data_IF_920126439560
#
_entry.id   IF_920126439560
#
_cell.length_a   1.000
_cell.length_b   1.000
_cell.length_c   1.000
_cell.angle_alpha   90.00
_cell.angle_beta   90.00
_cell.angle_gamma   90.00
#
_symmetry.space_group_name_H-M   'P 1'
#
loop_
_entity.id
_entity.type
_entity.pdbx_description
1 polymer ?
#
# COMPACT_ATOMS: atom_id res chain seq x y z
N UNK A 1 -15.66 5.32 12.73
CA UNK A 1 -17.02 4.89 11.95
C UNK A 1 -16.58 3.79 11.12
N UNK A 2 -15.55 4.17 10.40
CA UNK A 2 -15.28 2.85 9.22
C UNK A 2 -14.93 1.54 10.46
N UNK A 3 -14.41 1.44 11.07
CA UNK A 3 -13.92 -0.04 11.99
C UNK A 3 -15.36 -0.28 12.38
N UNK A 4 -16.35 0.25 12.82
CA UNK A 4 -17.62 -0.35 13.28
C UNK A 4 -18.22 -0.68 12.37
N UNK A 5 -18.56 0.23 10.93
CA UNK A 5 -19.36 -0.40 10.04
C UNK A 5 -18.57 -2.07 8.96
N UNK A 6 -16.77 -1.34 8.66
CA UNK A 6 -16.43 -3.03 8.39
C UNK A 6 -16.45 -4.49 9.61
N UNK A 7 -16.38 -3.71 11.11
CA UNK A 7 -16.71 -4.97 12.00
C UNK A 7 -17.88 -5.33 12.49
N UNK A 8 -18.50 -5.08 11.70
CA UNK A 8 -20.01 -5.36 12.37
C UNK A 8 -20.61 -6.44 12.44
N UNK A 9 -20.36 -7.35 11.80
CA UNK A 9 -19.98 -8.82 12.10
C UNK A 9 -19.40 -9.46 13.20
N UNK A 10 -18.05 -9.39 13.27
CA UNK A 10 -17.71 -9.54 14.97
C UNK A 10 -17.79 -8.70 15.98
N UNK A 11 -18.81 -7.28 15.83
CA UNK A 11 -19.49 -6.93 16.88
C UNK A 11 -20.68 -7.81 17.49
N UNK A 12 -21.37 -7.94 16.41
CA UNK A 12 -22.63 -8.56 16.52
C UNK A 12 -22.48 -9.93 17.50
N UNK A 13 -21.77 -11.21 16.49
CA UNK A 13 -21.51 -12.49 16.83
C UNK A 13 -20.42 -12.24 18.57
N UNK A 14 -20.05 -11.07 19.04
CA UNK A 14 -19.30 -11.07 20.24
C UNK A 14 -20.05 -10.02 21.59
N UNK A 15 -21.30 -10.22 21.15
CA UNK A 15 -22.63 -9.37 21.65
C UNK A 15 -21.70 -7.89 22.05
N UNK A 16 -20.78 -7.04 21.90
CA UNK A 16 -20.24 -5.81 22.26
C UNK A 16 -20.63 -4.62 21.74
N UNK A 17 -21.95 -4.72 21.20
CA UNK A 17 -22.43 -3.41 20.63
C UNK A 17 -22.12 -2.03 21.93
N UNK A 18 -22.68 -2.63 23.11
CA UNK A 18 -22.41 -1.34 23.95
C UNK A 18 -21.29 -0.78 24.07
N UNK A 19 -20.27 -1.79 24.00
CA UNK A 19 -18.55 -1.38 24.44
C UNK A 19 -18.14 -0.44 22.87
N UNK A 20 -18.58 -1.10 21.85
CA UNK A 20 -18.27 -0.05 20.86
C UNK A 20 -19.05 1.24 20.72
N UNK A 21 -20.14 1.38 20.70
CA UNK A 21 -21.14 2.19 20.73
C UNK A 21 -20.68 3.06 22.05
N UNK A 22 -20.18 2.84 23.47
CA UNK A 22 -19.66 4.28 24.40
C UNK A 22 -18.15 4.07 23.64
N UNK A 23 -17.47 3.51 23.31
CA UNK A 23 -16.37 3.84 22.38
C UNK A 23 -16.48 5.40 21.44
N UNK A 24 -17.30 4.80 20.58
CA UNK A 24 -17.43 6.01 19.83
C UNK A 24 -18.24 7.01 20.51
N UNK A 25 -19.08 6.61 21.12
CA UNK A 25 -19.54 8.24 22.54
C UNK A 25 -18.65 8.57 23.13
N UNK A 26 -17.94 8.46 23.85
CA UNK A 26 -16.93 9.16 24.57
C UNK A 26 -15.85 10.24 23.13
N UNK A 27 -15.65 9.68 22.11
CA UNK A 27 -15.08 10.15 20.95
C UNK A 27 -16.13 11.33 20.17
N UNK A 28 -16.83 11.05 20.42
CA UNK A 28 -18.26 11.98 20.20
C UNK A 28 -17.85 13.36 21.45
N UNK A 29 -18.12 12.72 22.75
CA UNK A 29 -18.02 13.89 23.75
C UNK A 29 -17.13 14.02 23.83
N UNK A 30 -15.78 13.65 23.29
CA UNK A 30 -14.45 14.90 23.53
C UNK A 30 -14.92 15.97 22.54
N UNK A 31 -14.80 15.23 20.90
CA UNK A 31 -14.83 16.03 19.96
C UNK A 31 -15.69 17.30 20.41
N UNK A 32 -17.13 16.61 20.89
CA UNK A 32 -18.20 18.42 21.15
C UNK A 32 -17.38 19.41 22.23
N UNK A 33 -16.74 18.43 23.21
CA UNK A 33 -16.14 19.21 24.27
C UNK A 33 -15.13 20.00 23.50
N UNK A 34 -14.00 19.69 22.56
CA UNK A 34 -13.00 20.60 21.67
C UNK A 34 -13.68 21.46 21.06
N UNK A 35 -15.13 21.36 20.24
CA UNK A 35 -15.81 22.24 19.55
C UNK A 35 -16.33 23.64 20.68
N UNK A 36 -16.85 23.07 21.23
CA UNK A 36 -17.65 23.77 22.24
C UNK A 36 -16.20 24.92 23.12
N UNK A 37 -15.42 24.63 23.15
CA UNK A 37 -14.02 25.12 23.80
C UNK A 37 -13.95 26.44 22.36
N UNK A 38 -13.16 25.67 21.63
CA UNK A 38 -13.32 26.62 20.05
C UNK A 38 -13.97 27.59 19.86
N UNK A 39 -15.68 27.01 19.97
CA UNK A 39 -16.51 27.93 19.51
C UNK A 39 -16.37 29.14 21.07
N UNK A 40 -16.71 28.86 22.18
CA UNK A 40 -16.38 29.88 23.52
C UNK A 40 -14.94 30.87 22.95
N UNK A 41 -13.71 30.18 22.95
CA UNK A 41 -12.49 31.13 22.39
C UNK A 41 -12.99 32.35 20.97
N UNK A 42 -13.64 31.67 19.96
CA UNK A 42 -14.24 32.53 19.05
C UNK A 42 -14.82 33.84 18.97
N UNK A 43 -16.02 33.19 20.25
CA UNK A 43 -16.87 33.94 20.88
C UNK A 43 -16.16 34.71 21.65
N UNK A 44 -15.62 34.69 22.19
CA UNK A 44 -14.74 35.62 23.48
C UNK A 44 -13.86 36.59 22.93
N UNK A 45 -12.79 36.54 21.22
CA UNK A 45 -12.46 37.06 20.70
C UNK A 45 -12.94 37.88 20.25
N UNK A 46 -14.52 37.71 19.44
CA UNK A 46 -15.19 38.44 18.83
C UNK A 46 -16.13 39.56 19.52
N UNK A 47 -16.41 38.93 20.75
CA UNK A 47 -16.97 39.99 21.57
C UNK A 47 -15.70 40.86 22.13
N UNK A 48 -14.44 40.92 22.22
CA UNK A 48 -13.57 41.77 22.84
C UNK A 48 -13.44 42.32 21.29
N UNK A 49 -13.07 41.84 19.95
CA UNK A 49 -13.20 42.46 18.79
C UNK A 49 -14.04 44.24 18.97
N UNK A 50 -15.52 43.60 19.07
CA UNK A 50 -16.58 44.60 18.99
C UNK A 50 -15.88 45.87 20.29
N UNK A 51 -15.93 45.00 21.93
CA UNK A 51 -15.81 46.00 22.42
C UNK A 51 -14.62 46.95 22.16
N UNK A 52 -13.69 46.70 21.74
CA UNK A 52 -12.49 47.69 21.44
C UNK A 52 -12.69 48.60 20.27
N UNK A 53 -13.26 47.47 19.28
CA UNK A 53 -13.70 48.88 18.28
C UNK A 53 -14.77 50.01 18.36
N UNK A 54 -15.67 49.34 19.14
CA UNK A 54 -16.65 50.61 19.81
C UNK A 54 -16.06 51.53 20.80
N UNK A 55 -15.32 51.01 21.97
CA UNK A 55 -14.92 52.06 22.93
C UNK A 55 -13.65 53.04 22.03
N UNK A 56 -12.79 52.24 20.93
CA UNK A 56 -12.12 53.26 20.22
C UNK A 56 -13.01 54.22 18.88
N UNK A 57 -13.92 53.79 19.17
CA UNK A 57 -14.93 54.87 18.09
C UNK A 57 -15.34 55.43 19.21
N UNK A 58 -15.61 55.83 20.22
CA UNK A 58 -16.22 56.05 21.12
C UNK A 58 -15.57 57.67 21.92
N UNK A 59 -13.96 56.92 21.93
CA UNK A 59 -13.28 57.94 21.98
C UNK A 59 -12.40 58.66 21.20
N UNK A 60 -12.84 58.41 19.97
CA UNK A 60 -12.18 59.39 18.71
C UNK A 60 -13.40 59.99 18.48
N UNK A 61 -14.92 59.61 19.03
CA UNK A 61 -15.79 60.68 18.49
C UNK A 61 -16.03 62.01 19.80
N UNK A 62 -15.34 61.42 21.15
CA UNK A 62 -15.62 62.05 21.89
C UNK A 62 -14.65 63.18 21.77
N UNK A 63 -13.22 62.95 21.57
CA UNK A 63 -12.48 63.68 20.90
C UNK A 63 -12.27 65.14 19.52
N UNK A 64 -13.33 64.05 18.80
CA UNK A 64 -13.84 65.13 17.92
C UNK A 64 -14.68 65.84 17.99
N UNK A 65 -15.83 65.98 19.17
CA UNK A 65 -16.82 66.89 19.75
C UNK A 65 -15.91 67.54 20.55
N UNK A 66 -15.38 67.30 21.28
CA UNK A 66 -14.43 68.28 21.76
C UNK A 66 -13.85 69.56 21.27
N UNK A 67 -13.30 68.85 19.84
CA UNK A 67 -12.20 69.78 18.94
C UNK A 67 -13.12 70.52 18.41
N UNK A 68 -14.25 70.25 18.12
CA UNK A 68 -15.59 71.47 17.40
C UNK A 68 -16.28 72.71 18.66
N UNK A 69 -16.27 71.72 19.76
CA UNK A 69 -16.36 73.01 20.68
C UNK A 69 -14.83 73.98 21.07
N UNK A 70 -14.30 73.18 20.93
CA UNK A 70 -12.53 74.30 20.96
C UNK A 70 -12.30 75.33 20.03
N UNK A 71 -13.24 74.89 18.63
CA UNK A 71 -12.91 76.00 17.93
C UNK A 71 -11.93 74.95 16.44
N UNK A 72 -11.96 74.55 16.93
CA UNK A 72 -10.18 73.46 16.17
C UNK A 72 -11.13 72.55 14.87
N UNK A 73 -12.23 72.47 15.12
CA UNK A 73 -12.51 71.76 13.94
C UNK A 73 -14.32 72.21 13.56
N UNK A 74 -14.32 71.74 12.11
CA UNK A 74 -15.66 72.05 11.89
C UNK A 74 -16.90 71.00 12.22
N UNK A 75 -18.20 71.16 12.79
CA UNK A 75 -18.93 70.13 12.16
C UNK A 75 -19.22 69.03 11.14
N UNK A 76 -18.97 69.34 9.52
CA UNK A 76 -18.96 69.09 8.85
C UNK A 76 -17.20 68.05 9.17
N UNK A 77 -16.66 68.47 9.26
CA UNK A 77 -15.37 67.69 9.50
C UNK A 77 -15.27 66.68 10.64
N UNK A 78 -15.86 66.92 11.69
CA UNK A 78 -16.43 65.66 12.74
C UNK A 78 -17.36 64.62 12.38
N UNK A 79 -17.93 65.27 11.27
CA UNK A 79 -18.84 63.84 10.25
C UNK A 79 -18.60 63.36 9.60
N UNK A 80 -17.35 63.87 8.77
CA UNK A 80 -16.11 63.51 8.18
C UNK A 80 -15.39 62.05 8.90
N UNK A 81 -14.90 62.17 9.90
CA UNK A 81 -14.10 61.60 10.58
C UNK A 81 -15.09 60.44 11.39
N UNK A 82 -16.39 61.09 11.51
CA UNK A 82 -17.09 59.25 11.75
C UNK A 82 -17.34 58.41 11.10
N UNK A 83 -17.57 58.99 9.72
CA UNK A 83 -18.28 58.25 8.17
C UNK A 83 -16.78 57.74 7.95
N UNK A 84 -15.63 58.14 7.63
CA UNK A 84 -14.04 57.24 7.74
C UNK A 84 -14.14 56.53 8.66
N UNK A 85 -14.15 56.69 10.21
CA UNK A 85 -14.16 55.16 11.14
C UNK A 85 -14.84 53.95 10.91
N UNK A 86 -16.45 54.58 10.30
CA UNK A 86 -17.21 53.58 10.12
C UNK A 86 -16.97 52.74 8.78
N UNK A 87 -16.91 53.60 8.44
CA UNK A 87 -16.14 52.67 6.99
C UNK A 87 -15.28 51.63 6.81
N UNK A 88 -14.33 52.15 7.87
CA UNK A 88 -12.72 51.57 8.06
C UNK A 88 -12.59 49.71 9.24
N UNK A 89 -13.85 49.98 9.22
CA UNK A 89 -14.52 48.64 10.76
C UNK A 89 -14.45 47.31 9.87
N UNK A 90 -14.96 47.70 8.88
CA UNK A 90 -14.92 46.75 7.56
C UNK A 90 -13.79 45.89 7.16
N UNK A 91 -12.85 46.92 6.32
CA UNK A 91 -11.91 46.28 5.70
C UNK A 91 -10.43 45.88 7.39
N UNK A 92 -10.93 46.62 8.13
CA UNK A 92 -10.06 46.16 9.21
C UNK A 92 -10.54 44.48 9.80
N UNK A 93 -11.57 44.61 9.40
CA UNK A 93 -12.59 42.70 9.66
C UNK A 93 -11.85 41.71 8.69
N UNK A 94 -11.78 42.51 7.47
CA UNK A 94 -11.36 41.42 6.67
C UNK A 94 -9.85 41.10 6.49
N UNK A 95 -9.18 42.01 6.98
CA UNK A 95 -7.52 41.43 6.69
C UNK A 95 -7.79 40.45 8.12
N UNK A 96 -8.04 41.20 9.65
CA UNK A 96 -7.81 39.98 10.09
C UNK A 96 -8.53 38.50 9.84
N UNK A 97 -9.79 38.53 9.03
CA UNK A 97 -9.78 37.02 8.55
C UNK A 97 -9.03 36.52 7.49
N UNK A 98 -8.42 37.62 6.63
CA UNK A 98 -7.83 37.04 5.92
C UNK A 98 -6.50 36.71 5.94
N UNK A 99 -5.93 36.84 7.47
CA UNK A 99 -4.45 36.73 8.39
C UNK A 99 -5.15 35.28 8.86
N UNK A 100 -6.29 34.57 9.20
CA UNK A 100 -6.58 33.77 9.78
C UNK A 100 -6.66 32.63 8.45
N UNK A 101 -7.25 32.95 7.40
CA UNK A 101 -7.78 32.11 5.79
C UNK A 101 -6.54 31.83 5.54
N UNK A 102 -5.12 32.60 5.72
CA UNK A 102 -3.70 32.25 5.00
C UNK A 102 -2.86 31.16 6.16
N UNK A 103 -3.38 31.70 7.36
CA UNK A 103 -3.04 30.14 8.49
C UNK A 103 -3.36 29.01 7.82
N UNK A 104 -4.63 29.14 8.05
CA UNK A 104 -5.52 27.90 7.51
C UNK A 104 -5.02 27.01 6.19
N UNK A 105 -5.08 27.89 5.15
CA UNK A 105 -4.13 27.73 3.51
C UNK A 105 -2.46 27.51 4.22
N UNK A 106 -2.37 27.85 4.61
CA UNK A 106 -0.91 27.27 5.33
C UNK A 106 -0.51 25.69 6.11
N UNK A 107 -1.30 25.51 6.64
CA UNK A 107 -1.51 24.35 7.11
C UNK A 107 -1.46 23.43 6.26
N UNK A 108 -2.66 23.98 5.32
CA UNK A 108 -2.93 22.36 3.95
C UNK A 108 -1.96 22.20 3.46
N UNK A 109 -1.41 23.53 3.06
CA UNK A 109 0.00 23.53 1.82
C UNK A 109 1.13 22.53 2.48
N UNK A 110 1.35 22.63 3.40
CA UNK A 110 2.55 22.20 4.16
C UNK A 110 1.88 20.45 4.27
N UNK A 111 1.04 19.69 4.74
CA UNK A 111 0.60 18.76 4.22
C UNK A 111 0.54 18.25 2.81
N UNK A 112 0.38 18.94 1.76
CA UNK A 112 0.26 18.82 0.22
C UNK A 112 2.06 18.60 -0.13
N UNK A 113 2.69 19.52 0.48
CA UNK A 113 4.11 19.46 0.57
C UNK A 113 5.15 18.42 0.79
N UNK A 114 4.53 18.11 2.28
CA UNK A 114 4.90 16.36 2.24
C UNK A 114 4.63 15.40 1.64
N UNK A 115 4.14 15.23 0.77
CA UNK A 115 3.65 14.61 -0.54
C UNK A 115 4.45 15.18 -1.71
N UNK A 116 4.15 15.79 -1.94
CA UNK A 116 4.50 17.22 -2.97
C UNK A 116 6.47 16.90 -2.88
N UNK A 117 7.33 17.38 -1.67
CA UNK A 117 7.96 17.25 -2.07
C UNK A 117 9.03 15.93 -1.81
N UNK A 118 8.43 14.72 -2.13
CA UNK A 118 8.75 13.61 -2.29
C UNK A 118 9.64 13.81 -3.20
N UNK A 119 10.97 12.67 -3.51
CA UNK A 119 11.88 12.36 -4.44
C UNK A 119 11.26 11.23 -5.32
N UNK A 120 10.33 11.74 -6.61
CA UNK A 120 9.74 10.62 -7.49
C UNK A 120 11.05 9.30 -7.85
N UNK A 121 10.16 8.45 -7.83
CA UNK A 121 11.21 7.52 -7.88
C UNK A 121 11.68 7.51 -9.70
N UNK A 122 11.03 8.14 -10.28
CA UNK A 122 11.71 8.16 -11.74
C UNK A 122 12.76 9.05 -12.00
N UNK A 123 13.37 10.22 -10.94
CA UNK A 123 14.20 11.39 -11.81
C UNK A 123 15.78 11.07 -11.69
N UNK A 124 15.70 9.61 -11.44
CA UNK A 124 17.16 8.97 -12.05
C UNK A 124 17.21 8.12 -13.23
N UNK A 125 16.16 7.69 -13.79
CA UNK A 125 15.86 6.59 -14.91
C UNK A 125 16.93 7.07 -15.87
N UNK A 126 17.07 8.04 -16.40
CA UNK A 126 18.75 8.73 -17.27
C UNK A 126 19.81 7.85 -16.68
N UNK A 127 19.72 7.76 -15.67
CA UNK A 127 21.30 6.95 -14.94
C UNK A 127 21.03 5.45 -14.76
N UNK A 128 19.90 5.13 -15.03
CA UNK A 128 19.44 3.71 -14.23
C UNK A 128 19.94 2.43 -15.88
N UNK A 129 20.25 1.74 -15.91
CA UNK A 129 20.61 0.42 -16.53
C UNK A 129 19.09 -0.02 -17.24
N UNK A 130 18.91 0.32 -18.39
CA UNK A 130 17.63 -0.14 -19.58
C UNK A 130 17.71 -1.44 -20.11
N UNK A 131 18.88 -2.45 -19.48
CA UNK A 131 18.90 -3.95 -20.46
C UNK A 131 19.48 -4.57 -19.10
N UNK A 132 18.86 -6.02 -18.85
CA UNK A 132 19.24 -7.09 -17.99
C UNK A 132 20.36 -7.83 -18.76
N UNK A 133 21.48 -8.15 -17.72
CA UNK A 133 22.62 -8.72 -18.09
C UNK A 133 21.95 -10.73 -18.73
N UNK A 134 22.64 -11.32 -19.88
CA UNK A 134 22.52 -12.76 -20.66
C UNK A 134 22.60 -13.62 -19.25
N UNK A 135 23.58 -13.65 -18.04
CA UNK A 135 22.91 -14.00 -16.84
C UNK A 135 22.20 -13.51 -15.73
N UNK A 136 20.61 -13.91 -15.30
CA UNK A 136 19.91 -13.60 -14.92
C UNK A 136 19.82 -14.01 -13.17
N UNK A 137 21.05 -14.59 -12.69
CA UNK A 137 20.88 -15.37 -11.38
C UNK A 137 20.83 -13.69 -10.26
N UNK A 138 20.16 -13.91 -9.62
CA UNK A 138 19.30 -13.25 -8.54
C UNK A 138 20.55 -13.64 -7.43
N UNK A 139 21.04 -12.76 -6.79
CA UNK A 139 22.11 -12.78 -5.41
C UNK A 139 21.81 -11.73 -4.65
N UNK A 140 21.44 -12.54 -2.94
CA UNK A 140 21.33 -11.72 -2.28
C UNK A 140 22.70 -11.87 -1.22
N UNK A 141 23.23 -10.42 -0.68
CA UNK A 141 24.71 -10.65 0.12
C UNK A 141 24.11 -9.61 1.12
N UNK A 142 24.48 -10.21 2.39
CA UNK A 142 24.04 -9.27 3.71
C UNK A 142 22.72 -8.65 3.86
N UNK A 143 21.98 -9.20 3.66
CA UNK A 143 20.86 -8.50 3.32
C UNK A 143 20.05 -8.14 5.19
N UNK A 144 20.39 -7.00 5.38
CA UNK A 144 18.95 -6.61 6.59
C UNK A 144 18.08 -5.70 6.30
N UNK A 145 16.74 -6.42 6.63
CA UNK A 145 15.54 -5.21 6.81
C UNK A 145 14.51 -5.11 7.94
N UNK A 146 13.63 -4.36 8.05
CA UNK A 146 12.42 -3.94 8.78
C UNK A 146 11.54 -2.86 8.05
N UNK A 147 10.40 -2.66 8.73
CA UNK A 147 9.40 -2.02 8.15
C UNK A 147 9.41 -1.09 9.02
N UNK A 148 9.93 -0.09 10.07
CA UNK A 148 9.66 1.09 10.50
C UNK A 148 10.83 1.56 11.01
N UNK A 149 11.96 1.15 9.92
CA UNK A 149 13.36 1.87 9.64
C UNK A 149 13.74 1.77 11.35
N UNK A 150 13.25 1.10 12.12
CA UNK A 150 13.89 0.55 13.71
C UNK A 150 14.68 -0.49 13.75
N UNK A 151 15.75 0.40 13.69
CA UNK A 151 17.51 -0.67 14.49
C UNK A 151 17.34 -1.79 15.52
N UNK A 152 15.62 -2.37 15.99
CA UNK A 152 15.73 -2.93 17.28
C UNK A 152 15.44 -4.40 16.78
N UNK A 153 14.46 -4.74 15.73
CA UNK A 153 14.03 -5.85 15.52
C UNK A 153 13.97 -6.55 13.28
N UNK A 154 15.29 -6.60 13.15
CA UNK A 154 15.15 -6.84 12.06
C UNK A 154 14.55 -8.18 11.81
N UNK A 155 13.36 -7.75 10.40
CA UNK A 155 12.56 -9.15 9.81
C UNK A 155 13.07 -10.20 9.03
N UNK A 156 14.25 -9.54 8.32
CA UNK A 156 15.30 -9.80 7.77
C UNK A 156 16.88 -10.00 8.17
N UNK A 157 17.50 -10.40 8.96
CA UNK A 157 18.88 -10.47 9.61
C UNK A 157 20.26 -11.23 8.95
N UNK A 158 20.74 -10.94 7.91
CA UNK A 158 22.18 -11.16 7.21
C UNK A 158 21.85 -12.18 6.54
N UNK A 159 20.53 -11.96 5.46
CA UNK A 159 20.34 -13.58 4.93
C UNK A 159 20.97 -13.01 3.25
N UNK A 160 22.02 -14.34 3.06
CA UNK A 160 22.85 -14.82 1.54
C UNK A 160 21.87 -15.70 1.09
N UNK A 161 21.75 -15.35 -0.19
CA UNK A 161 20.64 -16.33 -0.92
C UNK A 161 21.00 -16.34 -2.69
N UNK A 162 21.56 -17.54 -3.24
CA UNK A 162 22.08 -17.52 -5.09
C UNK A 162 20.26 -18.15 -5.23
N UNK A 163 19.52 -17.74 -6.29
CA UNK A 163 18.77 -18.04 -6.91
C UNK A 163 19.18 -17.78 -8.35
N UNK A 164 19.17 -19.32 -9.00
CA UNK A 164 19.54 -19.28 -10.44
C UNK A 164 18.95 -19.12 -11.12
N UNK A 165 19.29 -18.61 -12.28
CA UNK A 165 18.60 -18.64 -13.75
C UNK A 165 17.74 -19.84 -14.10
N UNK A 166 16.51 -19.68 -14.50
CA UNK A 166 15.72 -20.81 -15.26
C UNK A 166 15.13 -21.71 -14.26
N UNK A 167 15.61 -21.36 -12.95
CA UNK A 167 15.26 -22.85 -11.54
C UNK A 167 13.87 -21.95 -11.25
N UNK A 168 13.25 -23.22 -10.23
CA UNK A 168 12.89 -22.89 -9.62
C UNK A 168 13.14 -23.13 -8.06
N UNK A 169 12.87 -22.52 -7.23
CA UNK A 169 13.40 -21.61 -5.72
C UNK A 169 12.19 -21.87 -5.29
N UNK A 170 11.56 -22.74 -4.00
CA UNK A 170 10.92 -23.00 -2.82
C UNK A 170 11.46 -22.34 -1.88
N UNK A 171 11.11 -21.42 -0.98
CA UNK A 171 10.89 -20.37 0.31
C UNK A 171 9.90 -21.31 1.23
N UNK A 172 10.81 -21.92 1.91
CA UNK A 172 9.86 -22.69 3.36
C UNK A 172 10.19 -22.20 4.63
N UNK A 173 9.09 -22.20 5.10
CA UNK A 173 9.55 -21.99 7.02
C UNK A 173 8.46 -21.35 8.04
N UNK A 174 8.27 -21.22 9.06
CA UNK A 174 7.34 -20.85 9.64
C UNK A 174 6.74 -19.54 9.60
N UNK A 175 5.47 -19.56 9.94
CA UNK A 175 4.81 -18.14 9.60
C UNK A 175 5.67 -17.34 10.27
N UNK A 176 5.44 -15.97 10.52
CA UNK A 176 6.81 -14.78 10.61
C UNK A 176 7.88 -14.75 10.36
N UNK A 177 8.69 -15.51 9.50
CA UNK A 177 10.31 -16.02 9.50
C UNK A 177 10.50 -15.49 8.33
N UNK A 178 10.07 -14.29 7.79
CA UNK A 178 10.22 -13.33 6.70
C UNK A 178 10.11 -13.54 5.22
N UNK A 179 9.23 -14.48 5.01
CA UNK A 179 9.00 -15.30 3.54
C UNK A 179 8.69 -13.89 2.65
N UNK A 180 7.50 -13.45 2.68
CA UNK A 180 6.47 -12.31 1.82
C UNK A 180 7.51 -11.18 2.48
N UNK A 181 7.86 -11.15 3.13
CA UNK A 181 8.99 -9.42 3.26
C UNK A 181 10.26 -9.76 1.95
N UNK A 182 11.05 -11.31 1.95
CA UNK A 182 11.92 -11.31 1.30
C UNK A 182 11.71 -11.28 -0.60
N UNK A 183 10.02 -11.58 -0.75
CA UNK A 183 9.53 -11.54 -2.14
C UNK A 183 9.24 -9.88 -2.38
N UNK A 184 8.87 -9.00 -1.70
CA UNK A 184 8.31 -7.93 -1.38
C UNK A 184 9.79 -7.08 -1.72
N UNK A 185 10.72 -7.39 -1.29
CA UNK A 185 12.02 -6.76 -1.33
C UNK A 185 12.82 -7.37 -2.75
N UNK A 186 12.50 -8.65 -3.21
CA UNK A 186 12.88 -9.54 -4.29
C UNK A 186 12.19 -8.39 -6.03
N UNK A 187 10.90 -7.71 -5.94
CA UNK A 187 10.20 -7.31 -6.04
C UNK A 187 10.54 -5.51 -5.87
N UNK A 188 11.44 -5.15 -5.55
CA UNK A 188 12.24 -3.43 -5.47
C UNK A 188 10.90 -2.83 -4.40
N UNK A 189 9.80 -3.65 -3.94
CA UNK A 189 8.82 -2.87 -3.16
C UNK A 189 9.42 -1.79 -1.85
N UNK A 190 10.48 -2.11 -1.20
CA UNK A 190 11.31 -1.60 -0.29
C UNK A 190 12.54 -1.92 -0.94
N UNK A 191 13.72 -0.57 -0.04
CA UNK A 191 14.92 -0.88 -0.08
C UNK A 191 15.12 -1.56 1.26
N UNK A 192 16.26 -2.32 1.14
CA UNK A 192 17.14 -3.01 2.64
C UNK A 192 17.50 -1.56 3.33
N UNK A 193 17.83 -2.06 4.73
CA UNK A 193 18.34 -1.36 5.09
C UNK A 193 20.28 -1.55 5.49
N UNK A 194 20.88 -2.65 4.95
CA UNK A 194 21.66 -3.19 4.85
C UNK A 194 21.93 -4.29 3.81
N UNK A 195 23.41 -4.32 3.07
CA UNK A 195 23.45 -5.47 2.19
C UNK A 195 22.93 -4.75 0.94
N UNK A 196 22.67 -5.96 -0.15
CA UNK A 196 22.29 -5.78 -1.68
C UNK A 196 21.32 -7.03 -2.19
N UNK A 197 20.81 -6.39 -3.00
CA UNK A 197 20.17 -7.55 -4.22
C UNK A 197 20.38 -7.12 -5.69
N UNK A 198 20.88 -7.83 -6.59
CA UNK A 198 21.52 -8.04 -7.78
C UNK A 198 20.99 -8.93 -8.47
N UNK A 199 21.49 -9.11 -9.70
CA UNK A 199 21.67 -9.44 -10.64
C UNK A 199 22.64 -9.46 -11.49
N UNK A 200 22.82 -10.88 -10.89
CA UNK A 200 24.54 -10.88 -11.55
C UNK A 200 25.28 -10.14 -10.59
N UNK A 201 26.21 -8.52 -11.49
CA UNK A 201 26.92 -7.55 -10.53
C UNK A 201 26.01 -6.88 -10.98
N UNK A 202 25.02 -6.46 -11.22
CA UNK A 202 24.19 -5.22 -11.15
C UNK A 202 23.27 -4.96 -10.17
N UNK A 203 23.35 -4.27 -9.00
CA UNK A 203 22.64 -3.68 -8.03
C UNK A 203 20.87 -3.59 -8.73
N UNK A 204 19.89 -4.05 -7.68
CA UNK A 204 18.53 -3.95 -8.46
C UNK A 204 18.13 -2.31 -8.29
N UNK A 205 18.39 -1.62 -7.72
CA UNK A 205 18.14 -0.49 -7.22
C UNK A 205 18.54 0.42 -8.29
N UNK A 206 20.04 0.27 -9.16
CA UNK A 206 20.56 0.49 -10.31
C UNK A 206 19.87 -0.02 -11.67
N UNK A 207 18.70 -0.53 -11.91
CA UNK A 207 17.86 -1.07 -13.18
C UNK A 207 16.90 -0.30 -12.84
N UNK A 208 16.12 0.14 -14.33
CA UNK A 208 14.85 1.09 -14.44
C UNK A 208 14.07 0.25 -13.30
N UNK A 209 13.25 0.75 -12.52
CA UNK A 209 11.99 -0.43 -12.32
C UNK A 209 11.18 -0.09 -13.17
N UNK A 210 11.29 0.03 -14.10
CA UNK A 210 10.00 0.15 -15.37
C UNK A 210 10.55 -1.11 -16.06
N UNK A 211 11.89 -1.78 -16.14
CA UNK A 211 12.31 -2.68 -17.06
C UNK A 211 12.35 -3.58 -16.05
N UNK A 212 12.56 -3.68 -14.52
CA UNK A 212 12.65 -4.60 -13.72
C UNK A 212 11.29 -4.93 -13.11
N UNK A 213 10.23 -4.00 -13.29
CA UNK A 213 8.89 -4.28 -12.92
C UNK A 213 8.24 -4.97 -14.52
N UNK A 214 8.49 -4.54 -15.74
CA UNK A 214 7.96 -5.68 -16.73
C UNK A 214 8.85 -6.63 -16.75
N UNK A 215 9.89 -7.36 -16.72
CA UNK A 215 10.78 -8.21 -16.54
C UNK A 215 10.30 -9.52 -15.03
N UNK A 216 9.73 -8.69 -14.11
CA UNK A 216 8.73 -9.68 -13.11
C UNK A 216 7.52 -9.50 -12.52
N UNK A 217 6.84 -11.08 -12.84
CA UNK A 217 5.66 -10.95 -12.54
C UNK A 217 5.44 -11.44 -11.17
N UNK A 218 4.50 -11.13 -10.53
CA UNK A 218 3.93 -11.70 -8.95
C UNK A 218 2.47 -12.37 -8.49
N UNK A 219 2.53 -13.02 -8.10
CA UNK A 219 1.28 -13.24 -7.69
C UNK A 219 0.87 -13.29 -5.81
N UNK A 220 0.61 -12.54 -4.93
CA UNK A 220 1.03 -11.28 -3.65
C UNK A 220 -0.60 -12.46 -3.39
N UNK A 221 -0.28 -12.99 -1.93
CA UNK A 221 -2.19 -13.36 -0.94
C UNK A 221 -2.98 -11.74 -0.53
N UNK A 222 -2.20 -10.70 -1.08
CA UNK A 222 -2.93 -9.43 -1.07
C UNK A 222 -3.49 -8.93 -2.45
N UNK A 223 -2.96 -9.67 -3.51
CA UNK A 223 -3.33 -8.79 -5.06
C UNK A 223 -4.41 -8.24 -5.39
N UNK A 224 -4.67 -7.35 -5.89
CA UNK A 224 -5.27 -6.43 -5.96
C UNK A 224 -6.53 -6.65 -6.90
N UNK A 225 -7.82 -6.55 -7.20
CA UNK A 225 -8.85 -6.58 -8.52
C UNK A 225 -9.37 -5.36 -8.53
N UNK A 226 -8.96 -4.73 -10.12
CA UNK A 226 -10.10 -3.59 -10.27
C UNK A 226 -11.29 -3.30 -10.47
N UNK A 227 -11.60 -2.20 -10.36
CA UNK A 227 -13.12 -2.20 -10.56
C UNK A 227 -13.03 -2.27 -12.35
N UNK A 228 -13.20 -2.99 -12.80
CA UNK A 228 -12.96 -3.10 -14.57
C UNK A 228 -12.98 -4.80 -14.86
N UNK A 229 -12.93 -4.63 -16.25
CA UNK A 229 -13.39 -5.65 -16.96
C UNK A 229 -12.55 -7.41 -16.73
N UNK A 230 -12.94 -8.38 -16.52
CA UNK A 230 -12.08 -9.33 -16.64
C UNK A 230 -11.56 -9.51 -17.13
N UNK A 231 -11.60 -9.04 -18.66
CA UNK A 231 -10.14 -9.00 -19.61
C UNK A 231 -9.08 -8.04 -19.25
N UNK A 232 -9.34 -6.73 -19.00
CA UNK A 232 -8.69 -5.94 -17.94
C UNK A 232 -7.93 -6.38 -17.03
N UNK A 233 -8.40 -7.19 -16.30
CA UNK A 233 -7.96 -7.75 -15.24
C UNK A 233 -7.09 -8.48 -15.13
N UNK A 234 -6.93 -9.15 -16.55
CA UNK A 234 -5.72 -9.81 -16.85
C UNK A 234 -4.98 -9.07 -17.85
N UNK A 235 -5.10 -8.42 -18.62
CA UNK A 235 -4.38 -7.77 -19.58
C UNK A 235 -4.12 -6.30 -18.99
N UNK A 236 -3.86 -6.46 -17.68
CA UNK A 236 -3.35 -5.23 -16.93
C UNK A 236 -2.44 -4.19 -17.66
N UNK A 237 -2.55 -3.34 -18.18
CA UNK A 237 -0.99 -1.87 -18.44
C UNK A 237 -1.05 -2.17 -19.93
N UNK A 238 -1.68 -3.38 -20.92
CA UNK A 238 -1.63 -3.15 -21.96
C UNK A 238 -2.98 -2.25 -22.75
N UNK A 239 -2.52 -1.20 -23.69
CA UNK A 239 -3.73 -0.60 -24.33
C UNK A 239 -4.21 -1.23 -25.26
N UNK A 240 -3.50 -2.69 -25.91
CA UNK A 240 -4.44 -3.39 -27.05
C UNK A 240 -3.97 -5.26 -26.45
N UNK A 241 -5.46 -5.39 -26.13
CA UNK A 241 -5.82 -6.99 -25.98
C UNK A 241 -4.93 -8.00 -26.95
N UNK A 242 -3.67 -8.44 -26.25
CA UNK A 242 -3.82 -9.64 -27.16
C UNK A 242 -4.90 -10.69 -27.10
N UNK A 243 -5.43 -11.68 -27.59
CA UNK A 243 -6.63 -12.32 -27.39
C UNK A 243 -5.88 -14.24 -27.18
N UNK A 244 -4.46 -13.93 -28.33
CA UNK A 244 -4.00 -15.24 -27.98
C UNK A 244 -3.41 -15.58 -26.46
N UNK A 245 -2.72 -14.18 -26.22
CA UNK A 245 -2.02 -14.28 -24.47
C UNK A 245 -3.45 -14.55 -23.91
N UNK A 246 -4.20 -13.50 -23.54
CA UNK A 246 -5.60 -14.19 -22.92
C UNK A 246 -5.84 -15.28 -22.79
N UNK A 247 -6.44 -16.47 -23.68
CA UNK A 247 -6.60 -17.21 -23.88
C UNK A 247 -5.67 -18.10 -23.04
N UNK A 248 -4.20 -18.41 -23.54
CA UNK A 248 -3.45 -19.27 -22.76
C UNK A 248 -3.82 -19.12 -21.31
N UNK A 249 -3.30 -17.71 -20.98
CA UNK A 249 -3.49 -17.42 -19.36
C UNK A 249 -4.81 -17.71 -18.35
N UNK A 250 -5.75 -17.78 -19.56
CA UNK A 250 -6.96 -18.36 -18.58
C UNK A 250 -6.96 -19.96 -18.43
N UNK A 251 -6.63 -20.55 -19.54
CA UNK A 251 -6.13 -22.11 -19.74
C UNK A 251 -5.36 -21.94 -18.60
N UNK A 252 -4.11 -21.56 -18.76
CA UNK A 252 -3.14 -21.99 -17.59
C UNK A 252 -3.36 -21.94 -16.02
N UNK A 253 -4.61 -20.72 -16.03
CA UNK A 253 -4.98 -20.03 -14.55
C UNK A 253 -6.11 -21.52 -14.13
N UNK A 254 -6.85 -21.98 -14.97
CA UNK A 254 -7.76 -22.97 -14.81
C UNK A 254 -9.12 -21.99 -14.71
N UNK A 255 -9.47 -21.05 -15.54
CA UNK A 255 -10.28 -19.85 -14.73
C UNK A 255 -11.89 -19.85 -15.92
N UNK A 256 -11.83 -20.58 -16.71
CA UNK A 256 -12.13 -20.49 -17.88
C UNK A 256 -13.57 -20.58 -17.95
N UNK A 257 -13.75 -21.69 -17.17
CA UNK A 257 -15.38 -22.25 -16.85
C UNK A 257 -16.11 -20.78 -16.05
N UNK A 258 -15.44 -20.51 -15.14
CA UNK A 258 -16.09 -19.12 -14.48
C UNK A 258 -16.90 -17.87 -15.07
N UNK A 259 -15.11 -17.68 -16.19
CA UNK A 259 -15.24 -16.35 -17.05
C UNK A 259 -16.70 -16.68 -17.64
N UNK A 260 -17.03 -18.04 -18.47
CA UNK A 260 -18.02 -18.52 -19.45
C UNK A 260 -19.23 -18.01 -18.57
N UNK A 261 -19.41 -18.82 -17.11
CA UNK A 261 -20.60 -18.99 -16.42
C UNK A 261 -21.28 -17.18 -16.29
N UNK A 262 -20.02 -15.90 -16.98
CA UNK A 262 -20.08 -14.81 -16.32
C UNK A 262 -21.45 -13.86 -17.56
N UNK A 263 -22.19 -13.40 -17.44
CA UNK A 263 -23.62 -13.07 -18.46
C UNK A 263 -22.28 -12.46 -19.79
N UNK A 264 -21.53 -11.33 -19.29
CA UNK A 264 -20.67 -10.58 -20.18
C UNK A 264 -19.26 -11.16 -20.83
N UNK A 265 -19.08 -12.51 -19.97
CA UNK A 265 -18.32 -13.51 -19.87
C UNK A 265 -16.87 -12.68 -19.70
N UNK A 266 -15.88 -12.22 -20.71
CA UNK A 266 -14.65 -11.28 -20.36
C UNK A 266 -14.90 -10.08 -20.58
N UNK A 267 -16.28 -9.32 -20.86
CA UNK A 267 -16.34 -7.93 -20.93
C UNK A 267 -17.40 -7.37 -19.24
N UNK A 268 -17.03 -8.65 -18.66
CA UNK A 268 -18.25 -8.60 -17.34
C UNK A 268 -17.39 -7.51 -16.29
N UNK A 269 -17.72 -6.58 -15.68
CA UNK A 269 -17.12 -6.30 -15.03
C UNK A 269 -17.20 -6.54 -13.45
N UNK A 270 -15.91 -6.97 -12.71
CA UNK A 270 -15.40 -7.07 -11.68
C UNK A 270 -14.67 -6.37 -10.68
N UNK A 271 -14.53 -6.65 -9.15
CA UNK A 271 -13.60 -6.07 -8.19
C UNK A 271 -15.33 -5.47 -7.40
N UNK A 272 -14.25 -4.24 -6.21
CA UNK A 272 -15.21 -3.51 -5.51
C UNK A 272 -16.21 -3.25 -5.79
N UNK A 273 -16.89 -2.56 -7.18
CA UNK A 273 -17.88 -1.77 -7.64
C UNK A 273 -18.58 -3.12 -8.54
N UNK A 274 -18.14 -4.29 -9.01
CA UNK A 274 -18.52 -5.35 -9.74
C UNK A 274 -19.11 -6.15 -9.11
N UNK A 275 -18.93 -7.45 -10.04
CA UNK A 275 -19.46 -8.40 -9.12
C UNK A 275 -18.64 -8.89 -8.36
N UNK A 276 -19.01 -9.71 -7.26
CA UNK A 276 -17.81 -10.42 -6.15
C UNK A 276 -17.34 -11.61 -6.76
N UNK A 277 -16.30 -11.87 -6.47
CA UNK A 277 -15.27 -12.96 -6.76
C UNK A 277 -14.63 -13.69 -5.77
N UNK A 278 -15.24 -14.92 -5.56
CA UNK A 278 -14.55 -15.76 -4.57
C UNK A 278 -13.45 -15.94 -4.68
N UNK A 279 -12.34 -15.95 -3.41
CA UNK A 279 -10.57 -16.01 -2.75
C UNK A 279 -10.28 -16.74 -4.14
N UNK A 280 -10.63 -18.03 -3.99
CA UNK A 280 -9.49 -18.61 -5.36
C UNK A 280 -10.32 -18.48 -7.01
N UNK A 281 -10.92 -17.89 -6.84
CA UNK A 281 -11.16 -17.22 -8.06
C UNK A 281 -10.37 -16.09 -8.62
N UNK A 282 -10.16 -14.81 -7.52
CA UNK A 282 -9.43 -13.78 -6.97
C UNK A 282 -7.68 -14.61 -7.37
N UNK A 283 -7.42 -15.42 -6.90
CA UNK A 283 -6.18 -16.32 -7.18
C UNK A 283 -5.99 -16.43 -8.55
N UNK A 284 -6.91 -17.09 -8.88
CA UNK A 284 -7.06 -17.49 -10.31
C UNK A 284 -6.69 -16.64 -11.17
N UNK A 285 -7.46 -15.86 -11.00
CA UNK A 285 -7.28 -14.30 -12.41
C UNK A 285 -5.87 -13.66 -11.94
N UNK A 286 -5.39 -13.51 -10.85
CA UNK A 286 -3.72 -13.13 -10.20
C UNK A 286 -2.93 -14.17 -10.67
N UNK A 287 -3.00 -15.10 -10.81
CA UNK A 287 -2.16 -16.34 -11.86
C UNK A 287 -2.22 -16.01 -13.29
N UNK A 288 -3.68 -15.96 -13.79
CA UNK A 288 -3.61 -15.39 -15.23
C UNK A 288 -3.07 -14.17 -15.45
N UNK A 289 -3.32 -13.54 -14.69
CA UNK A 289 -2.96 -11.77 -14.97
C UNK A 289 -1.19 -12.30 -14.78
N UNK A 290 -0.70 -12.81 -14.09
CA UNK A 290 1.00 -13.21 -14.30
C UNK A 290 1.45 -13.74 -15.49
N UNK A 291 0.67 -14.98 -15.86
CA UNK A 291 0.88 -15.57 -16.94
C UNK A 291 0.58 -14.65 -18.23
N UNK A 292 -0.15 -13.96 -18.58
CA UNK A 292 -0.33 -12.77 -19.13
C UNK A 292 0.47 -11.83 -20.00
N UNK A 293 1.34 -11.31 -18.79
CA UNK A 293 2.71 -10.69 -18.92
C UNK A 293 3.81 -11.23 -19.20
N UNK A 294 3.84 -13.00 -19.43
CA UNK A 294 5.10 -13.44 -19.61
C UNK A 294 6.11 -13.02 -19.10
N UNK A 295 6.83 -13.11 -17.88
CA UNK A 295 7.88 -11.92 -18.02
C UNK A 295 9.19 -13.20 -17.66
N UNK A 296 10.17 -12.55 -17.20
CA UNK A 296 11.27 -13.70 -17.28
C UNK A 296 11.55 -13.65 -15.58
N UNK A 297 11.23 -13.19 -14.63
CA UNK A 297 10.94 -13.77 -13.46
C UNK A 297 9.35 -13.61 -12.78
N UNK A 298 9.11 -14.61 -11.89
CA UNK A 298 7.71 -14.97 -11.21
C UNK A 298 8.31 -15.10 -9.69
N UNK A 299 7.01 -14.39 -8.86
CA UNK A 299 7.13 -14.49 -7.34
C UNK A 299 5.88 -14.98 -6.85
N UNK A 300 5.82 -15.87 -6.33
CA UNK A 300 4.35 -16.67 -5.70
C UNK A 300 4.73 -16.41 -4.36
N UNK A 301 3.45 -15.77 -3.77
CA UNK A 301 3.62 -15.77 -2.13
C UNK A 301 2.23 -16.27 -2.00
N UNK A 302 2.42 -17.44 -1.42
CA UNK A 302 1.14 -18.27 -0.76
C UNK A 302 -0.16 -18.62 -2.12
N UNK A 303 0.44 -18.43 -3.53
CA UNK A 303 -0.62 -18.35 -4.71
C UNK A 303 -1.31 -19.65 -4.64
N UNK A 304 -1.67 -20.87 -4.15
CA UNK A 304 -2.62 -21.76 -4.19
C UNK A 304 -3.33 -21.76 -2.88
N UNK A 305 -2.87 -21.49 -1.79
CA UNK A 305 -3.65 -21.06 -0.16
C UNK A 305 -5.20 -21.24 -0.37
N UNK A 306 -5.72 -20.35 -1.45
CA UNK A 306 -6.88 -20.36 -1.39
C UNK A 306 -7.72 -21.03 -2.35
N UNK A 307 -6.86 -22.09 -3.35
CA UNK A 307 -7.50 -22.98 -4.24
C UNK A 307 -7.99 -24.11 -3.46
N UNK A 308 -9.20 -24.77 -4.51
CA UNK A 308 -9.47 -26.20 -3.93
C UNK A 308 -8.45 -27.40 -4.98
N UNK A 309 -8.54 -28.42 -3.86
CA UNK A 309 -7.57 -29.58 -4.19
C UNK A 309 -7.51 -29.94 -5.77
N UNK A 310 -8.75 -29.98 -6.41
CA UNK A 310 -8.97 -30.45 -8.09
C UNK A 310 -8.11 -29.10 -8.66
N UNK A 311 -8.69 -27.81 -8.43
CA UNK A 311 -8.11 -27.24 -9.65
C UNK A 311 -6.52 -26.69 -9.07
N UNK A 312 -5.89 -26.91 -7.81
CA UNK A 312 -4.97 -26.69 -7.79
C UNK A 312 -4.49 -27.51 -7.94
N UNK A 313 -4.21 -28.80 -8.15
CA UNK A 313 -3.35 -29.78 -8.98
C UNK A 313 -3.33 -29.44 -10.46
N UNK A 314 -4.66 -29.22 -10.98
CA UNK A 314 -4.46 -28.93 -12.73
C UNK A 314 -3.67 -27.52 -12.87
N UNK A 315 -3.72 -26.38 -11.83
CA UNK A 315 -2.81 -25.34 -12.05
C UNK A 315 -1.97 -25.29 -11.72
N UNK A 316 -1.27 -26.32 -10.68
CA UNK A 316 0.50 -26.44 -10.83
C UNK A 316 0.70 -27.11 -12.00
N UNK A 317 0.52 -28.26 -12.65
CA UNK A 317 0.47 -28.80 -13.79
C UNK A 317 0.74 -28.06 -14.98
N UNK A 318 -0.68 -26.96 -15.15
CA UNK A 318 0.25 -26.15 -15.59
C UNK A 318 1.11 -25.15 -15.87
N UNK A 319 1.51 -24.94 -14.50
CA UNK A 319 2.14 -23.74 -14.34
C UNK A 319 3.48 -24.42 -14.44
N UNK A 320 3.98 -25.48 -13.94
CA UNK A 320 5.22 -26.40 -14.05
C UNK A 320 5.87 -26.30 -15.71
N UNK A 321 4.72 -26.63 -16.74
CA UNK A 321 4.88 -25.90 -17.98
C UNK A 321 5.37 -24.67 -18.97
N UNK A 322 4.64 -23.79 -17.64
CA UNK A 322 4.79 -22.23 -17.79
C UNK A 322 6.29 -21.90 -17.49
N UNK A 323 6.63 -22.10 -16.48
CA UNK A 323 7.78 -22.27 -15.71
C UNK A 323 9.17 -22.35 -16.48
N UNK A 324 9.46 -23.38 -17.30
CA UNK A 324 10.37 -23.54 -18.16
C UNK A 324 10.78 -22.53 -18.82
N UNK A 325 12.18 -22.44 -18.56
CA UNK A 325 12.97 -20.86 -19.28
C UNK A 325 12.55 -19.53 -18.29
N UNK A 326 11.69 -19.91 -17.40
CA UNK A 326 11.96 -18.67 -16.19
C UNK A 326 12.25 -19.09 -14.99
N UNK A 327 13.06 -17.96 -14.09
CA UNK A 327 13.37 -17.90 -13.01
C UNK A 327 12.07 -18.07 -12.15
N UNK A 328 11.81 -18.62 -10.97
CA UNK A 328 10.51 -18.31 -10.40
C UNK A 328 10.78 -18.83 -8.60
N UNK A 329 10.28 -17.81 -7.92
CA UNK A 329 10.64 -17.93 -6.90
C UNK A 329 9.16 -18.27 -6.06
N UNK A 330 9.06 -19.29 -5.04
CA UNK A 330 7.83 -20.11 -4.40
C UNK A 330 8.02 -19.63 -3.11
N UNK A 331 6.97 -18.78 -2.23
CA UNK A 331 6.68 -19.39 -1.23
C UNK A 331 5.53 -20.38 -0.61
N UNK A 332 6.25 -21.69 -0.64
CA UNK A 332 4.97 -22.38 -0.63
C UNK A 332 4.83 -23.12 0.65
N UNK A 333 3.56 -23.65 0.71
CA UNK A 333 3.16 -24.25 2.11
C UNK A 333 2.53 -25.56 2.01
N UNK A 334 2.78 -25.74 0.82
CA UNK A 334 2.38 -27.51 -0.09
C UNK A 334 3.94 -28.05 -0.38
N UNK A 335 3.38 -29.37 0.34
CA UNK A 335 4.44 -30.39 0.24
C UNK A 335 4.91 -30.71 -1.50
N UNK A 336 4.11 -30.90 -1.98
CA UNK A 336 4.31 -30.97 -3.95
C UNK A 336 4.94 -29.81 -4.37
N UNK A 337 5.21 -28.90 -4.00
CA UNK A 337 5.23 -27.61 -4.69
C UNK A 337 6.87 -27.65 -4.35
N UNK A 338 6.95 -27.69 -2.96
CA UNK A 338 8.41 -27.69 -2.51
C UNK A 338 9.28 -28.93 -3.09
N UNK A 339 8.40 -30.29 -3.08
CA UNK A 339 9.25 -31.31 -3.47
C UNK A 339 9.78 -31.17 -4.95
N UNK A 340 9.41 -30.62 -5.69
CA UNK A 340 9.93 -30.33 -7.09
C UNK A 340 10.55 -29.26 -7.53
N UNK A 341 10.96 -28.35 -6.43
CA UNK A 341 11.75 -27.47 -6.37
C UNK A 341 13.36 -27.79 -6.95
N UNK A 342 14.37 -26.78 -7.54
CA UNK A 342 15.66 -27.10 -7.71
C UNK A 342 16.17 -26.35 -6.60
N UNK A 343 16.00 -25.65 -5.89
CA UNK A 343 16.42 -24.84 -4.62
C UNK A 343 15.32 -24.88 -3.84
N UNK A 344 15.51 -25.09 -2.36
CA UNK A 344 14.68 -25.27 -1.15
C UNK A 344 15.47 -24.28 0.03
N UNK A 345 14.96 -23.18 -0.34
CA UNK A 345 15.60 -22.14 1.11
C UNK A 345 14.63 -22.30 2.32
N UNK A 346 15.76 -22.78 3.08
CA UNK A 346 14.27 -22.94 4.59
C UNK A 346 14.75 -21.31 5.59
N UNK A 347 13.91 -20.98 5.85
CA UNK A 347 14.18 -19.49 6.47
C UNK A 347 13.24 -19.72 8.41
N UNK A 348 14.19 -19.59 9.25
CA UNK A 348 13.61 -18.74 10.54
C UNK A 348 14.04 -17.94 11.40
N UNK A 349 13.31 -17.03 11.72
CA UNK A 349 13.40 -15.82 12.50
C UNK A 349 14.42 -15.08 11.38
N UNK A 350 13.94 -14.60 10.47
CA UNK A 350 14.67 -14.16 9.61
C UNK A 350 15.71 -14.18 9.22
N UNK A 351 16.66 -15.34 9.19
CA UNK A 351 17.46 -15.96 8.77
C UNK A 351 17.22 -17.39 7.52
N UNK A 352 18.15 -17.58 7.04
CA UNK A 352 18.21 -19.36 6.19
C UNK A 352 18.84 -19.58 7.14
N UNK A 353 18.59 -21.05 7.48
CA UNK A 353 18.92 -22.03 8.10
C UNK A 353 19.65 -23.36 7.74
N UNK A 354 18.69 -23.64 6.51
CA UNK A 354 18.87 -24.86 5.51
C UNK A 354 18.80 -24.40 3.98
N UNK A 355 19.74 -25.15 3.30
CA UNK A 355 19.19 -25.14 1.83
C UNK A 355 19.80 -25.82 1.01
N UNK A 356 18.95 -26.47 0.33
CA UNK A 356 19.66 -27.58 -0.99
C UNK A 356 18.26 -28.52 -1.47
N UNK A 357 18.50 -29.21 -2.16
CA UNK A 357 17.28 -29.73 -2.92
C UNK A 357 16.45 -30.67 -1.86
N UNK A 358 15.70 -31.09 -1.93
CA UNK A 358 14.59 -32.01 -1.60
C UNK A 358 15.24 -32.94 -0.51
N UNK A 359 16.07 -34.01 -1.88
CA UNK A 359 16.76 -35.02 -0.97
C UNK A 359 18.01 -35.32 -0.20
N UNK A 360 18.36 -34.08 -0.51
CA UNK A 360 19.74 -33.29 0.81
C UNK A 360 19.01 -33.21 1.93
N UNK A 361 17.88 -32.13 1.90
CA UNK A 361 17.61 -31.79 3.04
C UNK A 361 16.59 -32.31 4.17
N UNK A 362 16.12 -33.54 3.21
CA UNK A 362 15.53 -34.64 3.88
C UNK A 362 16.52 -35.79 4.66
N UNK A 363 17.56 -36.54 4.05
CA UNK A 363 18.40 -37.02 4.98
C UNK A 363 19.27 -35.95 5.53
N UNK A 364 19.53 -34.94 5.57
CA UNK A 364 20.09 -34.06 6.87
C UNK A 364 18.68 -34.24 8.15
N UNK A 365 17.54 -34.09 7.98
CA UNK A 365 16.81 -34.87 9.14
C UNK A 365 16.71 -33.68 10.29
N UNK A 366 17.37 -32.57 9.46
CA UNK A 366 16.86 -31.05 10.35
C UNK A 366 15.66 -30.18 10.20
N UNK A 367 15.63 -28.71 10.38
CA UNK A 367 14.51 -28.06 10.31
C UNK A 367 13.58 -28.52 8.86
N UNK A 368 13.44 -28.66 7.78
CA UNK A 368 13.26 -28.75 6.78
C UNK A 368 12.60 -30.32 7.28
N UNK A 369 13.15 -31.39 7.80
CA UNK A 369 12.26 -32.79 7.48
C UNK A 369 11.55 -32.60 8.56
N UNK A 370 11.45 -32.21 9.57
CA UNK A 370 10.34 -31.89 10.64
C UNK A 370 9.22 -31.24 9.58
N UNK A 371 9.71 -30.16 9.11
CA UNK A 371 8.35 -29.40 8.22
C UNK A 371 7.66 -30.39 7.72
N UNK A 372 8.55 -30.88 6.57
CA UNK A 372 7.64 -32.51 5.77
C UNK A 372 7.37 -33.64 6.83
N UNK A 373 7.87 -33.90 8.15
CA UNK A 373 7.46 -34.86 8.41
C UNK A 373 6.03 -33.91 9.30
N UNK A 374 5.72 -32.99 9.89
CA UNK A 374 4.83 -32.49 10.40
C UNK A 374 3.53 -32.26 9.53
N UNK A 375 3.89 -32.47 7.93
CA UNK A 375 2.96 -32.06 6.66
C UNK A 375 1.92 -33.30 6.49
N UNK A 376 3.12 -34.67 6.56
CA UNK A 376 2.84 -35.82 6.23
C UNK A 376 1.71 -36.45 7.27
N UNK A 377 2.44 -35.92 8.43
CA UNK A 377 1.44 -36.51 9.98
C UNK A 377 0.21 -35.60 9.55
N UNK A 378 0.01 -34.22 9.68
CA UNK A 378 -1.29 -33.83 9.26
C UNK A 378 -2.22 -33.90 8.11
N UNK A 379 -1.67 -34.54 7.08
CA UNK A 379 -2.08 -35.37 6.17
C UNK A 379 -3.10 -36.56 5.72
N UNK A 380 -3.17 -37.53 7.26
CA UNK A 380 -3.33 -38.64 7.42
C UNK A 380 -4.41 -38.41 8.71
#
# INVERSE_FOLDING_TARGET
LVQIVTGMQEIKLNNCEKQQRWKWERIQVKLFKISIKGLALRQYQQMGSVIFSQTTSLFISFIAARSVIEGDMTLGMMMSVSYIIGQLSGPITQVIGFVQAAQDAKISLERLNEIHNKEDEEQTIDSKINALPDNKTLLIEDLFFSYDGADRDYVLNGINLTIPENKVTAIVGASGSGKTTLIKLLLAFYQPNKGKIKIKDIPIDDINPHLWRQKSGAVMQDGFIFSDTVANNIAVGEDRLDKKKLLHAVEVANIKEFIESLPLKYNTKIGMEGNGISQGQRQRLLIARAVYKNPDFLFFDEATNALDANNEKIILDNLDTFYKGKTVVIVAHRLSTVQNANNIVVMDKGRIIEEGTHKELTQKKGAYYTLVKNQLELGM
#
